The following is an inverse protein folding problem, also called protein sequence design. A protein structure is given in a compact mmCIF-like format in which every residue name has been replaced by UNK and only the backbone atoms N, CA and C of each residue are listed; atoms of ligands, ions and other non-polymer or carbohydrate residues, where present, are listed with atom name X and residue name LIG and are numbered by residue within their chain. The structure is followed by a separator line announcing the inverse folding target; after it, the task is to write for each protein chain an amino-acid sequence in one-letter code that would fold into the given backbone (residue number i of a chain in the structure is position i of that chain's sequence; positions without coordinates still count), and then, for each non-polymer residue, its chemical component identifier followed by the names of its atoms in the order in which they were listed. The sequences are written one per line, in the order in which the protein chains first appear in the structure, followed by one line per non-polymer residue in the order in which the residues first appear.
data_IF_389304033593
#
_entry.id   IF_389304033593
#
_cell.length_a   1.000
_cell.length_b   1.000
_cell.length_c   1.000
_cell.angle_alpha   90.00
_cell.angle_beta   90.00
_cell.angle_gamma   90.00
#
_symmetry.space_group_name_H-M   'P 1'
#
loop_
_entity.id
_entity.type
_entity.pdbx_description
1 polymer ?
#
# COMPACT_ATOMS: atom_id res chain seq x y z
N UNK A 1 30.49 42.58 14.14
CA UNK A 1 31.10 43.44 13.01
C UNK A 1 31.85 41.83 11.97
N UNK A 2 31.09 41.73 10.82
CA UNK A 2 32.13 41.02 9.58
C UNK A 2 33.31 39.98 9.81
N UNK A 3 33.03 39.07 9.59
CA UNK A 3 32.85 38.53 8.25
C UNK A 3 32.81 36.59 8.49
N UNK A 4 31.61 36.16 8.20
CA UNK A 4 31.35 35.20 6.48
C UNK A 4 32.91 34.54 6.60
N UNK A 5 32.96 33.34 6.57
CA UNK A 5 33.51 32.59 5.98
C UNK A 5 32.43 31.13 5.45
N UNK A 6 32.33 31.31 4.25
CA UNK A 6 30.92 29.94 3.77
C UNK A 6 32.02 29.14 3.38
N UNK A 7 32.04 27.82 3.74
CA UNK A 7 32.71 26.82 3.47
C UNK A 7 31.44 25.44 3.61
N UNK A 8 30.64 25.55 2.47
CA UNK A 8 30.64 24.70 1.48
C UNK A 8 31.13 23.30 1.34
N UNK A 9 30.69 22.66 3.07
CA UNK A 9 30.02 21.36 2.72
C UNK A 9 28.82 21.07 2.64
N UNK A 10 28.05 21.20 1.57
CA UNK A 10 27.13 20.82 0.67
C UNK A 10 27.50 19.90 -0.44
N UNK A 11 27.80 18.68 0.57
CA UNK A 11 27.99 17.27 -0.11
C UNK A 11 26.53 17.03 -0.82
N UNK A 12 26.92 17.19 -2.11
CA UNK A 12 25.72 15.88 -2.93
C UNK A 12 25.14 14.98 -2.68
N UNK A 13 24.59 14.52 -1.43
CA UNK A 13 23.82 13.00 -1.16
C UNK A 13 23.23 13.24 -2.53
N UNK A 14 23.23 12.53 -3.46
CA UNK A 14 22.63 11.90 -4.48
C UNK A 14 21.75 11.35 -4.46
N UNK A 15 20.47 11.86 -4.45
CA UNK A 15 19.03 11.41 -4.30
C UNK A 15 18.91 10.60 -5.42
N UNK A 16 19.27 8.79 -5.25
CA UNK A 16 18.83 7.96 -6.22
C UNK A 16 17.52 7.25 -5.11
N UNK A 17 16.81 8.19 -6.00
CA UNK A 17 15.14 8.05 -6.18
C UNK A 17 15.24 6.48 -7.03
N UNK A 18 15.36 5.53 -6.16
CA UNK A 18 15.13 4.66 -6.63
C UNK A 18 13.68 4.11 -6.65
N UNK A 19 12.86 4.13 -7.93
CA UNK A 19 11.74 3.38 -8.03
C UNK A 19 11.62 2.17 -7.40
N UNK A 20 11.06 1.82 -6.27
CA UNK A 20 10.94 0.69 -5.51
C UNK A 20 9.89 0.03 -5.84
N UNK A 21 10.43 -1.07 -6.39
CA UNK A 21 9.20 -1.96 -6.90
C UNK A 21 8.31 -2.74 -5.74
N UNK A 22 7.23 -2.85 -6.13
CA UNK A 22 6.19 -3.18 -5.12
C UNK A 22 6.40 -4.65 -4.57
N UNK A 23 6.58 -4.67 -3.36
CA UNK A 23 6.58 -6.13 -2.45
C UNK A 23 6.15 -6.87 -3.15
N UNK A 24 6.02 -8.25 -2.85
CA UNK A 24 5.48 -9.24 -3.47
C UNK A 24 4.00 -9.54 -2.76
N UNK A 25 2.78 -9.98 -3.38
CA UNK A 25 1.78 -10.64 -2.57
C UNK A 25 1.82 -11.22 -1.69
N UNK A 26 2.57 -12.55 -1.61
CA UNK A 26 3.00 -13.21 -0.43
C UNK A 26 3.91 -12.00 0.54
N UNK A 27 4.60 -11.17 0.89
CA UNK A 27 5.46 -10.78 1.50
C UNK A 27 4.72 -9.87 2.25
N UNK A 28 3.49 -9.01 1.47
CA UNK A 28 2.55 -8.44 2.12
C UNK A 28 1.33 -8.83 3.08
N UNK A 29 1.53 -10.38 2.49
CA UNK A 29 0.29 -11.03 3.65
C UNK A 29 0.88 -11.68 4.88
N UNK A 30 2.32 -11.63 4.68
CA UNK A 30 3.16 -12.40 5.62
C UNK A 30 2.95 -11.80 6.20
N UNK A 31 3.33 -10.21 6.07
CA UNK A 31 3.63 -8.99 7.39
C UNK A 31 2.66 -9.06 7.55
N UNK A 32 1.24 -8.77 6.69
CA UNK A 32 -0.26 -8.76 7.31
C UNK A 32 -0.66 -9.47 8.47
N UNK A 33 -0.50 -10.93 8.59
CA UNK A 33 -0.75 -11.71 9.29
C UNK A 33 0.00 -11.91 10.66
N UNK A 34 1.51 -10.98 10.60
CA UNK A 34 2.52 -11.75 11.22
C UNK A 34 1.96 -10.43 12.95
N UNK A 35 1.76 -8.84 11.64
CA UNK A 35 0.92 -8.00 13.15
C UNK A 35 -0.49 -8.32 13.68
N UNK A 36 -1.35 -8.97 12.58
CA UNK A 36 -2.21 -9.76 12.93
C UNK A 36 -2.73 -10.62 14.29
N UNK A 37 -1.88 -11.56 13.90
CA UNK A 37 -1.04 -12.35 15.18
C UNK A 37 -0.74 -11.33 16.72
N UNK A 38 0.04 -10.56 16.23
CA UNK A 38 1.01 -9.50 17.38
C UNK A 38 -0.47 -8.61 18.60
N UNK A 39 -1.35 -8.32 17.50
CA UNK A 39 -2.12 -7.14 17.53
C UNK A 39 -3.54 -8.06 18.26
N UNK A 40 -3.84 -9.42 17.63
CA UNK A 40 -4.62 -9.95 18.08
C UNK A 40 -5.95 -9.26 16.86
N UNK A 41 -5.74 -8.89 15.81
CA UNK A 41 -6.65 -8.69 14.80
C UNK A 41 -6.69 -9.81 14.02
N UNK A 42 -7.99 -9.48 12.67
CA UNK A 42 -8.18 -9.90 11.61
C UNK A 42 -7.51 -9.14 10.51
N UNK A 43 -7.00 -9.68 9.33
CA UNK A 43 -6.87 -9.34 8.43
C UNK A 43 -7.80 -8.90 7.25
N UNK A 44 -7.91 -7.40 7.12
CA UNK A 44 -8.28 -6.68 6.01
C UNK A 44 -7.50 -6.95 4.20
N UNK A 45 -7.86 -7.41 3.47
CA UNK A 45 -6.86 -7.52 1.92
C UNK A 45 -8.18 -7.06 1.41
N UNK A 46 -7.89 -5.73 0.63
CA UNK A 46 -8.56 -4.96 -0.44
C UNK A 46 -7.75 -5.02 -1.82
N UNK A 47 -7.93 -5.79 -2.76
CA UNK A 47 -7.61 -5.33 -4.35
C UNK A 47 -7.55 -4.08 -4.49
N UNK A 48 -6.88 -2.98 -5.24
CA UNK A 48 -6.71 -1.50 -5.31
C UNK A 48 -5.87 -2.06 -6.87
N UNK A 49 -6.33 -0.68 -7.52
CA UNK A 49 -5.83 0.40 -8.76
C UNK A 49 -5.87 1.58 -8.45
N UNK A 50 -4.62 2.33 -9.50
CA UNK A 50 -4.85 4.02 -8.68
C UNK A 50 -5.93 4.60 -9.45
N UNK A 51 -6.81 4.09 -10.54
CA UNK A 51 -7.71 4.66 -11.27
C UNK A 51 -9.00 3.94 -10.68
N UNK A 52 -9.11 3.34 -9.10
CA UNK A 52 -10.38 2.22 -9.11
C UNK A 52 -10.87 3.73 -7.94
N UNK A 53 -11.71 4.91 -8.44
CA UNK A 53 -12.41 5.30 -7.63
C UNK A 53 -13.16 4.57 -6.38
N UNK A 54 -14.04 3.57 -6.62
CA UNK A 54 -14.85 2.68 -5.54
C UNK A 54 -13.53 2.61 -4.39
N UNK A 55 -12.76 1.69 -4.78
CA UNK A 55 -11.23 2.02 -3.84
C UNK A 55 -11.13 2.67 -2.53
N UNK A 56 -10.84 3.80 -3.64
CA UNK A 56 -10.86 5.18 -2.50
C UNK A 56 -11.66 5.82 -1.58
N UNK A 57 -13.26 5.32 -2.04
CA UNK A 57 -14.76 5.65 -1.42
C UNK A 57 -14.29 4.88 -0.25
N UNK A 58 -14.04 3.09 -0.51
CA UNK A 58 -14.16 2.49 0.67
C UNK A 58 -13.08 2.78 1.52
N UNK A 59 -11.61 3.06 1.14
CA UNK A 59 -9.98 3.80 2.05
C UNK A 59 -11.06 5.13 2.92
N UNK A 60 -11.62 5.90 2.13
CA UNK A 60 -12.46 7.01 3.27
C UNK A 60 -13.44 6.53 3.98
N UNK A 61 -14.53 5.66 3.35
CA UNK A 61 -15.62 5.14 4.31
C UNK A 61 -14.68 4.36 5.96
N UNK A 62 -13.95 3.46 5.66
CA UNK A 62 -13.01 2.94 6.95
C UNK A 62 -12.40 4.11 7.53
N UNK A 63 -11.77 5.15 6.68
CA UNK A 63 -11.62 6.35 7.73
C UNK A 63 -12.27 7.24 8.26
N UNK A 64 -13.49 7.28 7.87
CA UNK A 64 -14.52 8.22 8.57
C UNK A 64 -14.32 7.98 10.20
N UNK A 65 -14.43 8.98 10.73
CA UNK A 65 -14.44 8.74 12.22
C UNK A 65 -15.41 8.25 12.88
N UNK A 66 -16.79 8.61 12.10
CA UNK A 66 -17.92 7.48 13.27
C UNK A 66 -17.60 5.97 12.79
N UNK A 67 -16.77 5.63 12.32
CA UNK A 67 -16.63 3.78 11.87
C UNK A 67 -15.17 3.87 12.13
N UNK A 68 -13.91 4.70 12.24
CA UNK A 68 -12.66 4.72 12.13
C UNK A 68 -12.06 3.44 13.32
N UNK A 69 -12.73 4.31 14.43
CA UNK A 69 -12.31 2.88 15.68
C UNK A 69 -12.12 1.57 15.31
N UNK A 70 -13.62 1.54 15.08
CA UNK A 70 -14.39 -0.35 14.60
C UNK A 70 -12.81 -0.77 13.42
N UNK A 71 -12.26 -0.32 12.53
CA UNK A 71 -11.32 -0.33 12.28
C UNK A 71 -10.55 -0.64 12.36
N UNK A 72 -9.74 0.52 13.09
CA UNK A 72 -8.64 0.75 14.03
C UNK A 72 -8.32 -0.78 14.97
N UNK A 73 -9.63 -0.68 16.24
CA UNK A 73 -9.26 -2.16 16.96
C UNK A 73 -9.55 -3.52 16.28
N UNK A 74 -9.99 -3.79 15.27
CA UNK A 74 -10.58 -5.11 14.70
C UNK A 74 -9.52 -5.62 13.44
N UNK A 75 -8.96 -4.62 12.66
CA UNK A 75 -8.27 -4.97 11.65
C UNK A 75 -6.83 -4.50 11.30
N UNK A 76 -5.87 -5.61 10.64
CA UNK A 76 -4.90 -4.87 10.04
C UNK A 76 -5.38 -4.69 8.32
N UNK A 77 -5.18 -3.67 7.95
CA UNK A 77 -5.75 -3.04 6.50
C UNK A 77 -4.41 -3.24 5.66
N UNK A 78 -4.56 -3.70 4.70
CA UNK A 78 -3.73 -4.06 3.55
C UNK A 78 -4.16 -4.04 1.97
N UNK A 79 -3.43 -3.47 1.51
CA UNK A 79 -3.58 -3.42 -0.06
C UNK A 79 -2.96 -3.96 -1.26
N UNK A 80 -3.65 -4.85 -1.87
CA UNK A 80 -2.86 -5.43 -2.97
C UNK A 80 -3.22 -4.79 -4.39
N UNK A 81 -2.28 -4.40 -5.03
CA UNK A 81 -2.41 -3.32 -6.29
C UNK A 81 -2.31 -4.36 -7.54
N UNK A 82 -3.22 -4.29 -8.05
CA UNK A 82 -4.11 -4.95 -9.30
C UNK A 82 -4.59 -4.56 -10.54
N UNK A 83 -4.42 -4.97 -11.57
CA UNK A 83 -5.33 -4.50 -12.62
C UNK A 83 -5.13 -2.86 -13.38
N UNK A 84 -3.38 -2.53 -13.32
CA UNK A 84 -3.44 -1.41 -13.34
C UNK A 84 -3.07 -1.15 -14.60
N UNK A 85 -3.25 0.03 -15.21
CA UNK A 85 -3.20 0.55 -16.80
C UNK A 85 -2.06 0.21 -16.67
N UNK A 86 -1.95 0.28 -18.68
CA UNK A 86 -0.23 -0.13 -19.08
C UNK A 86 0.74 0.44 -18.88
N UNK A 87 0.70 1.95 -18.80
CA UNK A 87 1.75 2.53 -17.58
C UNK A 87 2.26 2.59 -16.62
N UNK A 88 1.44 1.87 -16.26
CA UNK A 88 1.27 1.96 -14.58
C UNK A 88 1.34 0.26 -14.12
N UNK A 89 1.46 -0.84 -15.06
CA UNK A 89 1.89 -1.83 -14.43
C UNK A 89 2.84 -2.46 -13.15
N UNK A 90 3.92 -1.87 -13.85
CA UNK A 90 5.41 -1.53 -12.44
C UNK A 90 4.59 -1.22 -10.79
N UNK A 91 3.24 -0.33 -11.02
CA UNK A 91 3.15 -0.29 -9.59
C UNK A 91 2.42 -2.05 -9.12
N UNK A 92 2.02 -2.62 -9.58
CA UNK A 92 1.55 -3.63 -9.83
C UNK A 92 1.97 -4.56 -8.61
N UNK A 93 1.64 -5.31 -7.32
CA UNK A 93 2.62 -6.15 -6.29
C UNK A 93 2.53 -7.68 -7.20
N UNK A 94 3.68 -8.33 -7.45
CA UNK A 94 4.19 -9.63 -7.98
C UNK A 94 3.39 -10.60 -7.01
N UNK A 95 2.59 -11.27 -8.19
CA UNK A 95 1.36 -12.41 -7.46
C UNK A 95 0.32 -12.01 -7.17
N UNK A 96 -0.30 -10.14 -7.05
CA UNK A 96 -1.71 -10.14 -6.40
C UNK A 96 -2.73 -10.69 -7.50
N UNK A 97 -3.00 -10.62 -8.77
CA UNK A 97 -3.46 -11.05 -9.61
C UNK A 97 -4.05 -12.53 -9.66
N UNK A 98 -2.94 -13.38 -9.15
CA UNK A 98 -3.14 -14.58 -8.95
C UNK A 98 -3.89 -14.96 -7.71
N UNK A 99 -2.89 -14.16 -6.35
CA UNK A 99 -4.13 -14.38 -5.15
C UNK A 99 -5.32 -13.72 -5.04
N UNK A 100 -5.58 -12.74 -5.98
CA UNK A 100 -7.36 -12.58 -6.85
C UNK A 100 -8.11 -13.53 -7.14
N UNK A 101 -7.33 -14.39 -8.58
CA UNK A 101 -8.38 -15.14 -8.92
C UNK A 101 -8.69 -16.56 -7.86
N UNK A 102 -7.44 -16.58 -6.77
CA UNK A 102 -7.53 -17.49 -5.85
C UNK A 102 -8.65 -17.56 -4.79
N UNK A 103 -8.91 -15.80 -4.37
CA UNK A 103 -10.23 -15.83 -3.45
C UNK A 103 -11.41 -15.23 -4.65
N UNK A 104 -11.20 -16.00 -5.71
CA UNK A 104 -12.47 -15.83 -6.68
C UNK A 104 -12.82 -14.20 -7.03
N UNK A 105 -11.92 -13.82 -7.11
CA UNK A 105 -12.14 -12.00 -7.97
C UNK A 105 -11.49 -12.00 -9.01
N UNK A 106 -10.91 -13.05 -9.93
CA UNK A 106 -10.68 -12.91 -11.08
C UNK A 106 -11.81 -12.19 -12.31
N UNK A 107 -13.03 -12.27 -12.09
CA UNK A 107 -13.42 -11.81 -12.84
C UNK A 107 -14.77 -10.71 -11.99
N UNK A 108 -14.38 -10.23 -11.09
CA UNK A 108 -15.25 -9.08 -10.28
C UNK A 108 -14.46 -7.94 -10.29
N UNK A 109 -15.25 -7.19 -10.50
CA UNK A 109 -14.45 -5.70 -9.75
C UNK A 109 -13.62 -5.43 -9.01
N UNK A 110 -12.96 -4.30 -8.25
CA UNK A 110 -12.24 -3.99 -7.27
C UNK A 110 -13.28 -2.78 -6.59
N UNK A 111 -12.64 -2.62 -5.38
CA UNK A 111 -11.75 -3.28 -3.78
C UNK A 111 -12.60 -4.51 -4.01
#
# INVERSE_FOLDING_TARGET
MKRFVFAVFFVCTSLAVFAQTPSSADDVMKEAYASAKKENKKVFLMFHASWCGWCHKMDAAMNDPSVKKFFDDNFVIRHLVVMESEGKKNLENPGATEMMAEYHGGKSGIP
#
